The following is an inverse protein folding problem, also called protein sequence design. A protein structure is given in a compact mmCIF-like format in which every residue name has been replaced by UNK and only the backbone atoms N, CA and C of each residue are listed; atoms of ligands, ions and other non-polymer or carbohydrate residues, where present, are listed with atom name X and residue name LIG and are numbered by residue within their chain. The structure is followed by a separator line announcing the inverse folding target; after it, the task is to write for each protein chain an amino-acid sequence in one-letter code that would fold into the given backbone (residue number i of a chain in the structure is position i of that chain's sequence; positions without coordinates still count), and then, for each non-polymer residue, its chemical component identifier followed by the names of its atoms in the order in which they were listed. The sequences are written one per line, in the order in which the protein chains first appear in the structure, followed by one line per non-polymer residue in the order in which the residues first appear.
data_IF_467017755708
#
_entry.id   IF_467017755708
#
_cell.length_a   1.000
_cell.length_b   1.000
_cell.length_c   1.000
_cell.angle_alpha   90.00
_cell.angle_beta   90.00
_cell.angle_gamma   90.00
#
_symmetry.space_group_name_H-M   'P 1'
#
loop_
_entity.id
_entity.type
_entity.pdbx_description
1 polymer ?
#
# COMPACT_ATOMS: atom_id res chain seq x y z
N UNK A 1 -1.99 -32.38 15.31
CA UNK A 1 -1.07 -33.19 13.98
C UNK A 1 -0.46 -32.10 13.94
N UNK A 2 0.36 -32.24 13.73
CA UNK A 2 1.99 -31.65 12.85
C UNK A 2 1.71 -31.36 11.37
N UNK A 3 1.67 -29.86 11.04
CA UNK A 3 2.03 -29.69 9.78
C UNK A 3 3.02 -29.23 9.16
N UNK A 4 3.69 -29.13 8.21
CA UNK A 4 5.10 -29.41 7.43
C UNK A 4 5.21 -27.98 6.35
N UNK A 5 5.97 -27.37 6.69
CA UNK A 5 6.40 -27.01 5.12
C UNK A 5 7.64 -27.31 4.77
N UNK A 6 8.19 -27.42 3.68
CA UNK A 6 9.41 -28.46 3.34
C UNK A 6 9.73 -27.66 1.67
N UNK A 7 11.16 -27.43 1.40
CA UNK A 7 11.90 -27.24 0.09
C UNK A 7 12.69 -28.84 0.00
N UNK A 8 12.78 -28.79 -1.84
CA UNK A 8 13.53 -29.78 -2.03
C UNK A 8 13.96 -29.07 -3.36
N UNK A 9 15.16 -29.89 -3.24
CA UNK A 9 16.35 -29.59 -4.86
C UNK A 9 15.85 -30.61 -5.54
N UNK A 10 15.74 -29.93 -6.54
CA UNK A 10 15.69 -30.92 -7.65
C UNK A 10 17.10 -31.10 -8.78
N UNK A 11 16.51 -32.34 -9.20
CA UNK A 11 17.86 -32.66 -10.47
C UNK A 11 18.24 -31.17 -11.38
N UNK A 12 17.44 -30.87 -11.94
CA UNK A 12 17.49 -29.63 -12.63
C UNK A 12 17.69 -28.41 -12.07
N UNK A 13 18.66 -28.65 -10.37
CA UNK A 13 18.90 -27.39 -9.70
C UNK A 13 17.65 -26.39 -9.41
N UNK A 14 16.13 -26.82 -9.51
CA UNK A 14 15.42 -25.82 -9.17
C UNK A 14 14.85 -26.02 -7.54
N UNK A 15 14.35 -25.30 -6.67
CA UNK A 15 13.60 -25.37 -5.81
C UNK A 15 12.18 -25.58 -5.95
N UNK A 16 11.44 -26.81 -5.65
CA UNK A 16 10.26 -27.36 -5.00
C UNK A 16 9.67 -26.30 -3.93
N UNK A 17 8.60 -26.21 -3.51
CA UNK A 17 8.30 -26.39 -2.20
C UNK A 17 6.67 -26.44 -1.65
N UNK A 18 6.62 -27.18 -0.72
CA UNK A 18 5.09 -27.77 -0.35
C UNK A 18 4.76 -27.88 0.70
N UNK A 19 3.85 -28.14 1.13
CA UNK A 19 3.51 -28.26 3.06
C UNK A 19 2.84 -29.68 2.76
N UNK A 20 2.71 -30.63 3.82
CA UNK A 20 1.90 -31.98 4.34
C UNK A 20 1.71 -31.85 5.78
N UNK A 21 0.90 -32.57 6.19
CA UNK A 21 0.80 -33.13 7.58
C UNK A 21 1.65 -34.72 7.65
N UNK A 22 2.12 -35.39 6.63
CA UNK A 22 3.26 -36.38 6.95
C UNK A 22 4.45 -36.02 5.67
N UNK A 23 5.78 -35.36 6.41
CA UNK A 23 7.03 -35.39 5.51
C UNK A 23 7.46 -36.52 4.90
N UNK A 24 7.66 -37.50 6.16
CA UNK A 24 8.55 -38.72 5.60
C UNK A 24 7.58 -39.61 4.54
N UNK A 25 6.63 -39.50 4.38
CA UNK A 25 5.40 -39.82 3.45
C UNK A 25 5.28 -39.38 2.28
N UNK A 26 5.64 -37.82 2.27
CA UNK A 26 5.26 -36.94 1.16
C UNK A 26 6.70 -37.00 0.39
N UNK A 27 7.99 -36.94 1.09
CA UNK A 27 9.16 -37.47 0.63
C UNK A 27 9.13 -38.47 -0.60
N UNK A 28 8.81 -40.04 0.29
CA UNK A 28 9.08 -40.90 -0.71
C UNK A 28 8.20 -40.90 -1.40
N UNK A 29 6.70 -40.07 -1.52
CA UNK A 29 5.77 -40.41 -2.78
C UNK A 29 6.84 -39.13 -3.89
N UNK A 30 7.36 -37.98 -3.23
CA UNK A 30 7.98 -37.31 -4.15
C UNK A 30 9.57 -37.92 -5.15
N UNK A 31 10.12 -38.96 -4.16
CA UNK A 31 11.09 -40.02 -4.40
C UNK A 31 10.80 -40.68 -5.88
N UNK A 32 9.36 -41.59 -5.57
CA UNK A 32 9.24 -42.59 -6.72
C UNK A 32 8.37 -42.01 -7.37
N UNK A 33 8.14 -40.89 -7.27
CA UNK A 33 7.36 -40.15 -8.41
C UNK A 33 5.60 -40.51 -8.44
N UNK A 34 4.96 -40.81 -7.88
CA UNK A 34 4.22 -41.55 -7.43
C UNK A 34 2.58 -40.48 -7.45
N UNK A 35 3.15 -39.53 -7.31
CA UNK A 35 1.96 -38.52 -7.70
C UNK A 35 1.54 -37.57 -8.83
N UNK A 36 2.83 -38.08 -9.82
CA UNK A 36 2.91 -37.28 -10.96
C UNK A 36 3.32 -35.90 -10.66
N UNK A 37 3.47 -34.63 -11.59
CA UNK A 37 3.69 -33.28 -11.20
C UNK A 37 4.93 -32.86 -11.32
N UNK A 38 5.12 -31.97 -11.22
CA UNK A 38 6.57 -30.92 -10.88
C UNK A 38 7.84 -31.60 -10.77
N UNK A 39 7.89 -32.71 -10.07
CA UNK A 39 9.43 -33.10 -9.07
C UNK A 39 9.06 -34.46 -9.61
N UNK A 40 7.96 -35.09 -10.31
CA UNK A 40 8.01 -36.40 -10.82
C UNK A 40 9.23 -36.82 -12.54
N UNK A 41 9.35 -35.92 -13.41
CA UNK A 41 10.47 -35.22 -14.21
C UNK A 41 11.88 -34.80 -13.51
N UNK A 42 11.92 -34.41 -12.34
CA UNK A 42 12.63 -33.84 -11.79
C UNK A 42 13.88 -34.63 -10.89
N UNK A 43 13.30 -35.87 -10.69
CA UNK A 43 14.16 -36.76 -9.56
C UNK A 43 15.80 -37.06 -10.05
N UNK A 44 16.67 -37.20 -9.08
CA UNK A 44 16.34 -37.72 -7.52
C UNK A 44 15.88 -36.36 -7.06
N UNK A 45 15.42 -35.99 -6.11
CA UNK A 45 15.12 -35.01 -5.43
C UNK A 45 15.45 -35.05 -3.97
N UNK A 46 15.98 -34.22 -3.16
CA UNK A 46 16.96 -33.54 -1.46
C UNK A 46 16.01 -33.11 -0.76
N UNK A 47 15.42 -33.55 0.31
CA UNK A 47 14.81 -32.45 1.54
C UNK A 47 16.42 -31.89 2.15
N UNK A 48 15.71 -29.89 1.23
CA UNK A 48 16.90 -29.28 1.98
C UNK A 48 16.44 -28.23 2.72
N UNK A 49 15.29 -28.03 3.06
CA UNK A 49 14.99 -27.74 4.36
C UNK A 49 13.17 -27.97 4.89
N UNK A 50 13.29 -27.76 6.19
CA UNK A 50 11.87 -28.53 6.42
C UNK A 50 11.39 -27.47 8.16
N UNK A 51 10.43 -27.03 7.90
CA UNK A 51 9.55 -26.43 9.49
C UNK A 51 8.00 -26.71 9.55
N UNK A 52 8.24 -26.78 11.25
CA UNK A 52 6.74 -27.79 11.42
C UNK A 52 6.12 -26.70 12.24
N UNK A 53 4.78 -26.81 12.33
CA UNK A 53 3.94 -25.63 12.12
C UNK A 53 2.51 -26.66 13.50
N UNK A 54 2.13 -25.74 13.85
CA UNK A 54 0.71 -26.09 14.89
C UNK A 54 -0.57 -26.45 14.07
N UNK A 55 -0.48 -25.54 12.99
CA UNK A 55 -1.86 -25.59 12.44
C UNK A 55 -1.64 -25.93 10.68
N UNK A 56 -2.49 -26.03 9.64
CA UNK A 56 -2.21 -26.61 8.42
C UNK A 56 -2.14 -24.91 7.48
N UNK A 57 -3.22 -23.86 8.18
CA UNK A 57 -3.43 -22.84 7.33
C UNK A 57 -1.53 -22.10 7.79
N UNK A 58 -1.22 -21.93 8.85
CA UNK A 58 0.63 -21.76 8.99
C UNK A 58 1.37 -22.02 7.71
N UNK A 59 1.28 -23.57 8.01
CA UNK A 59 1.78 -24.32 7.12
C UNK A 59 1.81 -23.92 5.47
N UNK A 60 0.81 -23.60 5.13
CA UNK A 60 0.27 -22.95 4.02
C UNK A 60 0.85 -21.62 3.47
N UNK A 61 0.69 -20.90 4.43
CA UNK A 61 0.56 -19.45 4.68
C UNK A 61 2.52 -19.25 4.38
N UNK A 62 3.30 -19.77 5.02
CA UNK A 62 4.65 -20.24 4.47
C UNK A 62 4.84 -20.29 3.69
N UNK A 63 4.14 -21.96 2.89
CA UNK A 63 4.49 -22.41 1.34
C UNK A 63 3.84 -21.16 0.70
N UNK A 64 3.25 -20.31 0.61
CA UNK A 64 2.86 -19.36 -0.18
C UNK A 64 4.04 -18.86 -0.53
N UNK A 65 4.40 -18.02 0.95
CA UNK A 65 5.71 -16.45 0.73
C UNK A 65 6.88 -17.49 0.70
N UNK A 66 7.34 -18.54 0.36
CA UNK A 66 8.66 -19.03 0.05
C UNK A 66 8.42 -19.58 -1.41
N UNK A 67 7.24 -19.89 -1.59
CA UNK A 67 7.39 -20.40 -3.23
C UNK A 67 7.61 -19.33 -4.20
N UNK A 68 7.13 -18.23 -4.18
CA UNK A 68 7.59 -16.88 -4.90
C UNK A 68 8.96 -16.03 -4.23
N UNK A 69 9.79 -16.79 -3.46
CA UNK A 69 11.30 -15.84 -3.80
C UNK A 69 12.24 -16.41 -4.36
N UNK A 70 12.78 -15.78 -4.46
CA UNK A 70 14.56 -15.53 -5.53
C UNK A 70 15.27 -16.95 -4.91
N UNK A 71 16.05 -17.37 -5.54
CA UNK A 71 16.83 -18.67 -5.66
C UNK A 71 17.62 -18.39 -4.60
N UNK A 72 17.96 -16.91 -4.28
CA UNK A 72 19.39 -16.48 -3.54
C UNK A 72 18.40 -16.24 -1.73
N UNK A 73 16.96 -15.98 -2.09
CA UNK A 73 16.21 -16.35 -0.79
C UNK A 73 16.44 -17.75 -0.25
N UNK A 74 15.95 -18.39 -0.81
CA UNK A 74 15.78 -19.91 -0.49
C UNK A 74 17.11 -20.59 -0.27
N UNK A 75 18.46 -20.17 -0.88
CA UNK A 75 19.51 -20.67 -0.87
C UNK A 75 19.90 -20.10 0.65
N UNK A 76 19.66 -18.72 1.08
CA UNK A 76 20.16 -18.11 2.32
C UNK A 76 19.27 -18.61 3.30
N UNK A 77 17.56 -19.56 3.25
CA UNK A 77 17.01 -19.78 4.22
C UNK A 77 17.71 -21.10 4.78
N UNK A 78 17.55 -22.42 3.34
CA UNK A 78 18.60 -23.40 3.51
C UNK A 78 19.68 -23.61 4.35
N UNK A 79 20.60 -22.19 4.20
CA UNK A 79 21.83 -22.24 4.59
C UNK A 79 21.86 -21.42 6.13
N UNK A 80 20.45 -21.18 6.46
CA UNK A 80 20.20 -20.32 8.11
C UNK A 80 21.01 -19.42 8.27
N UNK A 81 21.44 -18.35 6.77
CA UNK A 81 22.02 -16.99 6.54
C UNK A 81 21.10 -16.19 6.40
N UNK A 82 20.34 -15.61 7.93
CA UNK A 82 19.92 -14.86 8.25
C UNK A 82 19.96 -12.88 7.72
N UNK A 83 21.66 -12.83 7.35
CA UNK A 83 22.39 -11.82 7.05
C UNK A 83 22.09 -11.70 5.49
N UNK A 84 22.18 -12.55 4.93
CA UNK A 84 22.35 -12.99 3.87
C UNK A 84 20.81 -13.24 2.99
N UNK A 85 19.76 -13.36 3.70
CA UNK A 85 18.47 -13.81 3.67
C UNK A 85 17.70 -12.26 3.28
N UNK A 86 18.31 -11.29 4.14
CA UNK A 86 17.96 -9.88 4.86
C UNK A 86 18.16 -9.24 2.99
N UNK A 87 19.71 -9.53 2.93
CA UNK A 87 20.26 -8.86 1.81
C UNK A 87 19.60 -9.43 0.67
N UNK A 88 19.32 -10.63 0.01
CA UNK A 88 18.62 -10.67 -0.57
C UNK A 88 17.15 -10.88 -0.65
N UNK A 89 16.64 -10.06 0.00
CA UNK A 89 15.16 -9.00 0.21
C UNK A 89 15.04 -7.72 -0.64
N UNK A 90 16.34 -6.82 -0.57
CA UNK A 90 16.38 -5.86 -0.83
C UNK A 90 16.35 -6.15 -2.70
N UNK A 91 15.54 -5.22 -3.36
CA UNK A 91 15.71 -4.87 -4.86
C UNK A 91 16.78 -4.48 -5.28
N UNK A 92 16.96 -5.35 -6.62
CA UNK A 92 18.34 -4.59 -7.06
C UNK A 92 17.90 -3.42 -7.41
N UNK A 93 17.63 -2.94 -7.91
CA UNK A 93 17.64 -1.56 -7.72
C UNK A 93 18.67 -0.67 -6.77
N UNK A 94 17.74 -1.00 -5.34
CA UNK A 94 18.56 -0.38 -4.18
C UNK A 94 20.05 -0.71 -3.99
N UNK A 95 20.35 -1.71 -4.44
CA UNK A 95 21.93 -2.70 -4.33
C UNK A 95 22.91 -1.84 -4.77
N UNK A 96 22.65 -0.59 -6.02
CA UNK A 96 23.44 0.10 -6.84
C UNK A 96 24.11 1.12 -6.05
N UNK A 97 22.84 2.13 -5.75
CA UNK A 97 23.11 2.93 -4.74
C UNK A 97 23.64 2.99 -3.75
N UNK A 98 23.35 1.76 -3.09
CA UNK A 98 24.70 1.78 -1.78
C UNK A 98 25.92 1.72 -2.48
N UNK A 99 26.30 0.92 -3.44
CA UNK A 99 28.12 0.58 -3.34
C UNK A 99 28.40 1.91 -4.06
N UNK A 100 27.62 3.43 -4.57
CA UNK A 100 28.45 4.41 -5.12
C UNK A 100 28.49 4.98 -3.93
N UNK A 101 27.88 5.38 -2.53
CA UNK A 101 27.73 6.07 -1.55
C UNK A 101 28.73 6.43 -0.72
N UNK A 102 30.08 5.56 -0.62
CA UNK A 102 30.83 5.30 -0.79
C UNK A 102 32.37 5.73 -0.16
N UNK A 103 32.15 6.55 -1.60
CA UNK A 103 33.66 7.30 -2.15
C UNK A 103 32.81 8.73 -2.69
N UNK A 104 33.10 9.81 -2.00
CA UNK A 104 33.07 10.77 -2.63
C UNK A 104 32.82 12.15 -1.60
N UNK A 105 33.85 12.30 -0.91
CA UNK A 105 34.30 14.10 -0.27
C UNK A 105 33.68 14.90 -0.40
N UNK A 106 33.64 15.23 1.32
CA UNK A 106 33.15 17.04 1.68
C UNK A 106 33.58 18.06 0.65
N UNK A 107 32.19 19.09 0.46
CA UNK A 107 32.70 20.32 -0.32
C UNK A 107 32.81 21.47 0.66
N UNK A 108 33.85 22.12 0.17
CA UNK A 108 34.11 23.63 0.96
C UNK A 108 33.14 24.67 0.09
N UNK A 109 32.51 25.64 1.32
CA UNK A 109 32.19 27.05 0.63
C UNK A 109 32.67 27.62 -0.36
N UNK A 110 32.07 27.76 -1.46
CA UNK A 110 32.03 29.01 -1.89
C UNK A 110 31.24 29.75 -2.42
N UNK A 111 31.49 31.27 -2.29
CA UNK A 111 30.05 32.82 -2.31
C UNK A 111 29.96 32.33 -3.74
N UNK A 112 29.05 33.39 -3.93
CA UNK A 112 28.68 34.54 -5.29
C UNK A 112 28.08 33.79 -6.47
N UNK A 113 26.20 34.16 -6.60
CA UNK A 113 26.13 34.52 -8.03
C UNK A 113 24.82 34.47 -7.67
N UNK A 114 23.92 35.61 -7.29
CA UNK A 114 22.25 35.21 -7.53
C UNK A 114 21.89 35.34 -9.15
N UNK A 115 20.81 34.28 -8.97
CA UNK A 115 20.15 34.47 -10.35
C UNK A 115 19.02 34.08 -10.18
N UNK A 116 18.29 35.34 -10.25
CA UNK A 116 16.76 35.49 -10.33
C UNK A 116 16.00 34.51 -11.02
N UNK A 117 15.09 33.58 -10.50
CA UNK A 117 14.24 33.04 -11.52
C UNK A 117 13.68 31.17 -10.94
N UNK A 118 12.52 31.37 -9.94
CA UNK A 118 11.89 30.09 -9.73
C UNK A 118 11.89 30.12 -8.65
N UNK A 119 10.99 31.38 -7.50
CA UNK A 119 11.53 30.47 -6.51
C UNK A 119 10.19 28.96 -5.82
N UNK A 120 10.70 28.05 -5.96
CA UNK A 120 10.30 27.00 -5.68
C UNK A 120 9.86 27.11 -4.28
N UNK A 121 8.83 26.78 -4.44
CA UNK A 121 8.24 26.96 -2.87
C UNK A 121 8.76 25.71 -1.82
N UNK A 122 9.95 26.27 -1.27
CA UNK A 122 9.93 24.78 -0.56
C UNK A 122 9.04 24.02 -0.03
N UNK A 123 8.65 22.75 -0.57
CA UNK A 123 7.66 21.76 0.34
C UNK A 123 8.04 21.41 1.48
N UNK A 124 6.81 22.10 2.24
CA UNK A 124 6.56 21.53 3.64
C UNK A 124 7.46 20.10 4.19
N UNK A 125 8.56 20.35 5.45
CA UNK A 125 9.46 19.47 5.56
C UNK A 125 7.60 17.83 6.20
N UNK A 126 8.30 16.44 5.70
CA UNK A 126 7.59 15.35 6.55
C UNK A 126 7.26 16.31 7.95
N UNK A 127 5.66 15.91 8.57
CA UNK A 127 5.68 15.70 10.04
C UNK A 127 6.33 14.47 10.62
N UNK A 128 6.82 14.79 11.95
CA UNK A 128 7.69 14.28 12.39
C UNK A 128 6.44 13.22 13.19
N UNK A 129 6.67 11.71 13.57
CA UNK A 129 5.67 11.49 13.99
C UNK A 129 5.96 11.09 15.41
N UNK A 130 5.55 10.91 16.52
CA UNK A 130 5.64 11.13 18.20
C UNK A 130 4.79 10.50 19.07
N UNK A 131 5.41 8.74 19.03
CA UNK A 131 4.77 8.18 20.00
C UNK A 131 5.18 8.72 21.54
N UNK A 132 4.07 8.88 22.32
CA UNK A 132 4.00 9.33 23.95
C UNK A 132 3.49 8.04 24.79
N UNK A 133 4.62 7.35 25.58
CA UNK A 133 4.77 6.28 26.17
C UNK A 133 4.01 5.33 25.86
N UNK A 134 4.52 4.77 24.33
CA UNK A 134 3.81 3.82 24.16
C UNK A 134 4.06 2.57 24.53
N UNK A 135 3.30 1.36 24.73
CA UNK A 135 3.03 0.32 25.76
C UNK A 135 3.53 -0.98 25.18
N UNK A 136 3.47 -0.96 24.04
CA UNK A 136 4.02 -2.77 23.50
C UNK A 136 4.71 -2.24 22.11
N UNK A 137 5.95 -3.02 21.93
CA UNK A 137 6.74 -2.68 21.06
C UNK A 137 6.09 -3.03 19.49
N UNK A 138 5.48 -4.03 19.58
CA UNK A 138 4.51 -4.34 18.45
C UNK A 138 4.04 -3.37 17.85
N UNK A 139 3.08 -2.14 18.32
CA UNK A 139 2.07 -1.21 18.45
C UNK A 139 3.25 -0.41 17.50
N UNK A 140 4.77 0.04 18.28
CA UNK A 140 5.61 0.96 17.72
C UNK A 140 6.05 0.15 16.15
N UNK A 141 6.38 -1.25 15.86
CA UNK A 141 6.25 -1.38 14.88
C UNK A 141 4.93 -1.47 13.93
N UNK A 142 4.29 -1.86 14.15
CA UNK A 142 2.71 -1.42 13.52
C UNK A 142 2.55 -0.10 13.02
N UNK A 143 2.82 0.92 13.76
CA UNK A 143 3.04 2.37 13.45
C UNK A 143 3.97 3.01 12.46
N UNK A 144 5.50 2.07 12.71
CA UNK A 144 6.39 2.78 11.47
C UNK A 144 6.08 1.87 10.61
N UNK A 145 5.37 0.63 10.64
CA UNK A 145 4.87 0.54 9.22
C UNK A 145 3.89 0.88 8.50
N UNK A 146 2.82 1.72 9.08
CA UNK A 146 1.85 2.51 8.73
C UNK A 146 2.43 3.90 8.23
N UNK A 147 3.58 4.39 8.91
CA UNK A 147 4.13 5.79 8.63
C UNK A 147 4.73 5.24 7.48
N UNK A 148 5.77 4.07 6.82
CA UNK A 148 6.35 4.29 5.80
C UNK A 148 5.46 3.71 4.41
N UNK A 149 4.19 2.91 4.76
CA UNK A 149 3.61 3.29 3.54
C UNK A 149 3.38 4.13 2.94
N UNK A 150 3.01 5.34 3.65
CA UNK A 150 2.49 6.77 3.30
C UNK A 150 4.16 8.08 3.30
N UNK A 151 5.17 7.46 3.11
CA UNK A 151 6.41 7.82 2.86
C UNK A 151 6.98 8.54 4.48
N UNK A 152 6.57 8.72 5.43
CA UNK A 152 6.95 9.30 6.40
C UNK A 152 8.38 8.19 7.15
N UNK A 153 9.75 8.73 7.65
CA UNK A 153 10.43 7.94 8.11
C UNK A 153 10.70 8.41 9.51
N UNK A 154 10.52 9.66 9.91
CA UNK A 154 10.87 10.28 11.22
C UNK A 154 10.08 9.88 12.34
N UNK A 155 10.33 9.22 13.46
CA UNK A 155 9.82 8.35 14.74
C UNK A 155 10.44 9.11 15.69
N UNK A 156 10.20 9.71 16.68
CA UNK A 156 9.83 9.95 18.16
C UNK A 156 9.07 8.98 19.10
N UNK A 157 10.13 8.83 20.11
CA UNK A 157 9.28 7.85 21.18
C UNK A 157 9.71 8.70 22.37
N UNK A 158 8.77 8.75 23.15
CA UNK A 158 9.03 9.42 24.50
C UNK A 158 8.80 8.92 25.28
N UNK A 159 9.86 8.08 26.10
CA UNK A 159 9.51 7.30 27.62
C UNK A 159 8.66 6.22 27.55
N UNK A 160 9.35 5.45 26.61
CA UNK A 160 8.19 4.00 25.81
C UNK A 160 8.50 2.91 26.94
N UNK A 161 7.66 2.19 27.06
CA UNK A 161 7.37 1.83 28.42
C UNK A 161 7.92 0.42 28.65
N UNK A 162 8.57 -0.36 27.53
CA UNK A 162 9.30 -1.43 27.97
C UNK A 162 10.67 -1.32 27.20
N UNK A 163 11.20 0.29 26.95
CA UNK A 163 12.17 0.72 26.55
C UNK A 163 12.52 0.33 24.99
N UNK A 164 13.96 0.91 24.97
CA UNK A 164 13.74 1.17 23.37
C UNK A 164 15.31 0.90 23.02
N UNK A 165 16.33 -0.09 22.00
CA UNK A 165 15.47 -0.54 21.11
C UNK A 165 14.33 -2.03 21.60
N UNK A 166 13.40 -2.27 20.94
CA UNK A 166 12.52 -3.17 21.65
C UNK A 166 12.25 -4.51 20.52
N UNK A 167 12.95 -5.73 20.76
CA UNK A 167 13.07 -6.80 19.61
C UNK A 167 11.06 -6.88 18.86
N UNK A 168 10.30 -6.80 19.81
CA UNK A 168 9.00 -7.32 19.38
C UNK A 168 8.55 -6.04 18.01
N UNK A 169 9.03 -4.91 18.44
CA UNK A 169 8.76 -3.99 17.12
C UNK A 169 9.59 -4.35 15.40
N UNK A 170 10.57 -5.18 15.56
CA UNK A 170 11.02 -5.14 14.29
C UNK A 170 9.77 -6.58 13.39
N UNK A 171 9.44 -7.81 13.79
CA UNK A 171 8.53 -8.56 13.34
C UNK A 171 7.53 -7.79 12.78
N UNK A 172 6.44 -6.77 13.74
CA UNK A 172 5.31 -6.12 13.83
C UNK A 172 5.49 -4.86 12.59
N UNK A 173 7.01 -4.24 12.51
CA UNK A 173 7.24 -3.40 11.40
C UNK A 173 7.30 -3.38 9.28
N UNK A 174 7.71 -5.42 9.64
CA UNK A 174 7.05 -5.75 8.21
C UNK A 174 8.03 -4.96 7.12
N UNK A 175 9.13 -4.96 7.28
CA UNK A 175 10.15 -4.76 6.64
C UNK A 175 10.27 -2.81 6.50
N UNK A 176 9.12 -1.84 7.55
CA UNK A 176 9.61 -0.82 7.86
C UNK A 176 11.15 -0.49 8.62
N UNK A 177 12.25 -1.43 8.87
CA UNK A 177 12.90 -1.45 9.36
C UNK A 177 13.78 0.29 9.49
N UNK A 178 14.14 0.89 8.44
CA UNK A 178 14.11 2.05 8.30
C UNK A 178 13.82 2.88 9.52
N UNK A 179 12.61 3.07 9.41
CA UNK A 179 12.13 3.77 10.36
C UNK A 179 12.21 3.66 12.03
N UNK A 180 12.72 1.92 12.17
CA UNK A 180 12.64 2.04 13.09
C UNK A 180 14.41 1.87 13.89
N UNK A 181 15.43 1.93 13.01
CA UNK A 181 16.45 2.50 13.01
C UNK A 181 17.20 3.81 13.18
N UNK A 182 16.08 4.15 12.72
CA UNK A 182 16.20 5.77 13.25
C UNK A 182 15.79 6.91 14.12
N UNK A 183 14.98 5.40 14.69
CA UNK A 183 14.06 6.24 15.59
C UNK A 183 14.75 6.77 17.29
N UNK A 184 14.49 7.61 17.42
CA UNK A 184 14.86 8.63 18.30
C UNK A 184 14.14 8.73 19.68
N UNK A 185 14.62 8.56 20.81
CA UNK A 185 14.42 8.44 22.30
C UNK A 185 14.57 9.20 23.17
N UNK A 186 13.36 10.01 23.24
CA UNK A 186 13.57 11.08 24.55
C UNK A 186 12.87 10.98 26.06
N UNK A 187 13.12 12.30 26.92
CA UNK A 187 12.48 11.58 28.15
C UNK A 187 11.48 12.47 28.41
N UNK A 188 11.61 13.68 27.95
CA UNK A 188 10.10 14.42 27.40
C UNK A 188 9.35 14.74 26.49
N UNK A 189 8.02 15.01 26.82
CA UNK A 189 7.27 15.72 24.84
C UNK A 189 7.83 17.05 24.55
N UNK A 190 8.52 17.73 25.28
CA UNK A 190 8.97 18.85 24.94
C UNK A 190 10.09 18.87 24.43
N UNK A 191 11.02 17.98 24.49
CA UNK A 191 12.39 17.78 24.16
C UNK A 191 11.68 16.87 22.80
N UNK A 192 11.04 15.88 22.52
CA UNK A 192 10.49 15.69 21.27
C UNK A 192 10.22 16.40 20.78
N UNK A 193 9.80 17.44 20.70
CA UNK A 193 8.97 18.48 19.93
C UNK A 193 9.76 19.69 19.76
N UNK A 194 10.88 19.75 20.29
CA UNK A 194 11.80 21.20 20.53
C UNK A 194 11.90 21.90 19.31
N UNK A 195 11.99 21.44 18.35
CA UNK A 195 12.32 21.69 16.80
C UNK A 195 11.23 22.05 16.16
N UNK A 196 9.75 21.45 16.27
CA UNK A 196 8.58 21.65 15.78
C UNK A 196 7.89 22.66 15.82
N UNK A 197 7.83 23.58 14.54
CA UNK A 197 6.92 25.04 15.01
C UNK A 197 5.30 24.65 15.06
N UNK A 198 5.31 23.46 14.73
CA UNK A 198 3.25 23.02 14.72
C UNK A 198 3.50 21.74 15.65
N UNK A 199 2.40 21.40 16.26
CA UNK A 199 2.42 20.28 17.30
C UNK A 199 1.01 20.13 17.52
N UNK A 200 0.49 18.69 16.73
CA UNK A 200 -1.13 18.61 16.58
C UNK A 200 -0.80 16.91 17.68
N UNK A 201 -1.63 17.13 18.97
CA UNK A 201 -2.33 16.42 19.88
C UNK A 201 -3.05 15.44 19.10
N UNK A 202 -2.88 13.81 18.66
CA UNK A 202 -4.18 13.47 18.69
C UNK A 202 -5.23 13.05 19.47
N UNK A 203 -6.24 13.08 19.64
CA UNK A 203 -6.90 12.38 21.10
C UNK A 203 -8.72 12.36 20.25
N UNK A 204 -9.60 11.65 20.67
CA UNK A 204 -10.64 11.68 20.73
C UNK A 204 -12.07 12.28 21.89
N UNK A 205 -11.29 12.46 23.38
CA UNK A 205 -11.26 12.95 24.17
C UNK A 205 -11.17 14.42 24.70
N UNK A 206 -12.31 14.68 24.62
CA UNK A 206 -12.25 15.99 25.49
C UNK A 206 -11.71 16.23 26.65
N UNK A 207 -10.57 16.99 26.96
CA UNK A 207 -9.53 16.80 27.87
C UNK A 207 -9.27 18.23 29.10
N UNK A 208 -10.49 18.89 28.69
CA UNK A 208 -10.95 20.15 29.85
C UNK A 208 -9.69 21.24 28.71
N UNK A 209 -9.02 21.26 28.04
CA UNK A 209 -8.26 21.85 27.39
C UNK A 209 -8.88 23.01 26.03
N UNK A 210 -9.06 24.35 26.18
CA UNK A 210 -9.71 24.86 24.89
C UNK A 210 -8.18 25.07 23.79
N UNK A 211 -8.58 24.43 22.85
CA UNK A 211 -7.54 24.28 21.50
C UNK A 211 -8.76 24.47 20.12
N UNK A 212 -7.99 24.94 19.09
CA UNK A 212 -8.11 24.51 17.66
C UNK A 212 -8.65 22.83 17.68
N UNK A 213 -9.74 22.40 17.58
CA UNK A 213 -9.90 20.86 16.92
C UNK A 213 -10.65 21.00 15.28
N UNK A 214 -9.09 20.05 14.80
CA UNK A 214 -9.14 19.89 13.69
C UNK A 214 -9.37 18.21 13.45
N UNK A 215 -9.55 17.79 11.90
CA UNK A 215 -9.99 16.54 11.70
C UNK A 215 -8.48 16.26 10.69
N UNK A 216 -8.41 15.08 10.39
CA UNK A 216 -6.80 14.17 9.91
C UNK A 216 -6.95 15.28 8.54
N UNK A 217 -7.49 15.55 7.73
CA UNK A 217 -7.76 16.24 6.56
C UNK A 217 -7.76 17.38 6.76
N UNK A 218 -8.19 17.82 7.66
CA UNK A 218 -7.70 19.65 7.76
C UNK A 218 -6.20 20.03 8.48
N UNK A 219 -5.70 19.12 9.23
CA UNK A 219 -4.59 18.85 10.03
C UNK A 219 -3.38 19.02 8.84
N UNK A 220 -3.43 17.58 7.75
CA UNK A 220 -2.78 17.45 6.74
C UNK A 220 -2.43 18.30 5.79
N UNK A 221 -3.55 19.72 5.32
CA UNK A 221 -3.59 20.35 4.91
C UNK A 221 -2.78 21.66 5.20
N UNK A 222 -2.85 21.72 6.99
CA UNK A 222 -2.27 22.85 7.58
C UNK A 222 -0.88 22.34 7.62
N UNK A 223 -0.52 21.18 7.76
CA UNK A 223 1.14 20.82 7.58
C UNK A 223 1.42 20.86 6.46
N UNK A 224 0.91 21.07 5.10
CA UNK A 224 1.54 21.16 4.20
C UNK A 224 1.40 22.87 3.50
N UNK A 225 1.09 23.34 4.22
CA UNK A 225 1.21 24.86 4.15
C UNK A 225 1.83 25.64 4.93
N UNK A 226 3.03 24.61 5.93
CA UNK A 226 3.30 24.95 7.29
C UNK A 226 4.79 25.25 6.64
N UNK A 227 5.92 25.97 6.49
CA UNK A 227 7.36 26.31 6.31
C UNK A 227 8.03 25.03 7.05
N UNK A 228 7.91 25.69 8.58
CA UNK A 228 8.26 24.69 9.12
C UNK A 228 7.82 23.39 9.77
N UNK A 229 8.63 22.59 10.55
CA UNK A 229 8.82 21.32 10.93
C UNK A 229 7.32 21.06 11.82
N UNK A 230 6.67 20.19 11.07
CA UNK A 230 5.69 19.87 12.11
C UNK A 230 5.61 18.27 12.86
N UNK A 231 4.56 18.15 14.02
CA UNK A 231 4.52 16.94 14.81
C UNK A 231 3.19 16.62 14.88
N UNK A 232 2.91 15.55 14.39
CA UNK A 232 1.56 14.71 15.03
C UNK A 232 1.79 13.74 15.91
N UNK A 233 1.25 14.07 17.15
CA UNK A 233 1.55 13.49 18.60
C UNK A 233 0.74 12.54 19.14
N UNK A 234 1.39 11.29 19.83
CA UNK A 234 -0.09 9.86 19.40
C UNK A 234 0.10 9.41 21.25
N UNK A 235 -0.43 9.25 21.83
CA UNK A 235 -0.55 8.87 23.33
C UNK A 235 -0.87 7.76 23.30
N UNK A 236 -0.62 7.20 24.80
CA UNK A 236 -0.72 5.25 25.03
C UNK A 236 -1.87 4.86 24.83
N UNK A 237 -1.92 3.56 24.10
CA UNK A 237 -3.28 3.16 23.42
C UNK A 237 -4.53 3.05 24.64
N UNK A 238 -4.27 2.55 25.67
CA UNK A 238 -5.51 2.51 26.64
C UNK A 238 -6.09 3.88 27.19
N UNK A 239 -4.67 5.10 27.41
CA UNK A 239 -5.05 6.17 28.27
C UNK A 239 -5.20 7.46 27.22
N UNK A 240 -4.70 7.49 25.74
CA UNK A 240 -4.41 8.08 25.14
C UNK A 240 -3.28 9.65 26.53
N UNK A 241 -3.28 10.54 25.09
CA UNK A 241 -2.79 11.54 25.86
C UNK A 241 -2.89 12.54 27.06
N UNK A 242 -1.89 12.78 28.34
CA UNK A 242 -2.71 13.42 29.15
C UNK A 242 -2.99 14.63 29.16
N UNK A 243 -3.63 15.46 29.47
CA UNK A 243 -3.86 16.69 29.69
C UNK A 243 -2.37 17.77 29.43
N UNK A 244 -1.19 17.58 30.07
CA UNK A 244 -0.11 18.36 29.96
C UNK A 244 0.55 18.17 27.94
N UNK A 245 0.40 16.39 27.88
CA UNK A 245 0.65 16.46 26.86
C UNK A 245 -0.15 17.45 25.59
N UNK A 246 -1.46 17.40 25.69
CA UNK A 246 -2.27 17.80 25.03
C UNK A 246 -2.03 19.86 25.19
N UNK A 247 -1.92 20.06 26.56
CA UNK A 247 -1.15 21.75 26.69
C UNK A 247 -0.17 22.64 25.61
N UNK A 248 0.68 21.07 25.38
CA UNK A 248 1.72 21.56 24.86
C UNK A 248 1.70 21.74 23.57
N UNK A 249 0.65 21.13 22.70
CA UNK A 249 0.32 21.11 21.22
C UNK A 249 -0.46 22.61 20.72
N UNK A 250 -0.63 22.75 19.47
CA UNK A 250 -0.89 23.65 19.03
C UNK A 250 -2.56 23.16 18.98
N UNK A 251 -2.98 22.14 18.60
CA UNK A 251 -4.30 22.33 17.66
C UNK A 251 -4.23 20.49 18.86
N UNK A 252 -5.62 20.33 18.40
CA UNK A 252 -5.63 19.07 18.39
C UNK A 252 -6.45 17.95 17.48
N UNK A 253 -6.55 16.92 16.96
CA UNK A 253 -6.57 16.14 15.98
C UNK A 253 -7.56 15.22 16.64
N UNK A 254 -8.85 15.16 15.80
CA UNK A 254 -10.08 14.44 16.25
C UNK A 254 -10.28 13.26 15.25
N UNK A 255 -9.67 12.57 15.04
CA UNK A 255 -10.76 11.25 14.10
C UNK A 255 -11.74 11.48 14.34
N UNK A 256 -13.12 11.30 13.57
CA UNK A 256 -14.44 11.22 13.70
C UNK A 256 -14.59 9.91 13.51
N UNK A 257 -15.16 9.16 14.11
CA UNK A 257 -14.92 7.46 14.51
C UNK A 257 -16.85 7.14 15.16
N UNK A 258 -17.35 5.94 15.14
CA UNK A 258 -18.23 5.93 16.05
C UNK A 258 -18.35 6.26 17.32
N UNK A 259 -19.32 7.35 17.75
CA UNK A 259 -19.05 7.88 19.29
C UNK A 259 -19.43 6.88 20.12
N UNK A 260 -20.35 5.43 19.87
CA UNK A 260 -20.57 4.42 20.70
C UNK A 260 -19.03 3.47 21.15
N UNK A 261 -18.04 3.34 19.98
CA UNK A 261 -16.89 3.07 20.32
C UNK A 261 -15.40 3.75 19.64
N UNK A 262 -15.28 4.84 20.10
CA UNK A 262 -14.37 5.41 20.42
C UNK A 262 -12.55 4.87 20.93
N UNK A 263 -12.16 3.88 20.68
CA UNK A 263 -11.20 3.00 20.72
C UNK A 263 -10.26 2.62 19.39
N UNK A 264 -9.55 3.53 18.89
CA UNK A 264 -8.89 3.19 17.92
C UNK A 264 -7.69 2.46 18.26
N UNK A 265 -6.85 1.58 17.49
CA UNK A 265 -5.49 0.87 17.73
C UNK A 265 -4.53 2.19 17.63
N UNK A 266 -3.19 2.41 18.44
CA UNK A 266 -2.34 3.68 18.32
C UNK A 266 -2.06 3.36 16.72
N UNK A 267 -1.71 2.13 15.85
CA UNK A 267 -1.07 2.19 14.37
C UNK A 267 -1.78 2.58 13.41
N UNK A 268 -3.59 2.16 13.86
CA UNK A 268 -4.93 3.10 12.77
C UNK A 268 -4.79 4.80 13.27
N UNK A 269 -4.35 5.34 14.13
CA UNK A 269 -4.58 6.57 14.24
C UNK A 269 -3.39 7.02 13.40
N UNK A 270 -2.24 6.13 13.57
CA UNK A 270 -0.82 6.91 12.51
C UNK A 270 -1.35 6.71 11.37
N UNK A 271 -1.67 5.83 10.82
CA UNK A 271 -1.89 5.41 9.61
C UNK A 271 -3.15 6.26 8.88
N UNK A 272 -4.26 6.86 9.53
CA UNK A 272 -4.94 7.80 9.10
C UNK A 272 -4.17 8.97 8.95
N UNK A 273 -3.51 10.02 9.78
CA UNK A 273 -3.09 10.73 9.47
C UNK A 273 -1.98 11.04 8.41
N UNK A 274 -1.01 9.97 8.27
CA UNK A 274 -0.28 9.42 7.59
C UNK A 274 -0.76 9.07 5.99
N UNK A 275 -1.97 8.82 5.94
CA UNK A 275 -2.90 8.48 4.91
C UNK A 275 -3.43 10.19 4.34
N UNK A 276 -3.81 10.85 5.26
CA UNK A 276 -4.32 12.17 4.96
C UNK A 276 -3.33 12.96 4.48
N UNK A 277 -2.29 12.85 5.07
CA UNK A 277 -0.91 13.72 4.83
C UNK A 277 -1.10 13.79 3.30
N UNK A 278 -0.60 12.11 2.75
CA UNK A 278 0.12 10.91 1.40
C UNK A 278 -0.38 11.64 0.91
N UNK A 279 -1.73 12.29 0.75
CA UNK A 279 -2.44 13.00 -0.79
C UNK A 279 -2.22 14.43 -1.16
N UNK A 280 -1.26 14.76 -0.17
CA UNK A 280 -0.47 16.48 -0.46
C UNK A 280 0.79 15.95 -1.29
N UNK A 281 1.55 14.73 -1.34
CA UNK A 281 2.44 14.41 -2.24
C UNK A 281 1.85 13.83 -3.09
N UNK A 282 3.44 13.68 -3.85
CA UNK A 282 3.25 12.39 -5.15
C UNK A 282 3.84 11.17 -5.23
N UNK A 283 2.98 10.49 -3.71
CA UNK A 283 3.27 8.89 -3.91
C UNK A 283 2.70 8.28 -5.14
N UNK A 284 3.37 7.17 -5.72
CA UNK A 284 3.57 6.48 -6.68
C UNK A 284 1.70 5.71 -6.45
N UNK A 285 1.21 6.37 -7.88
CA UNK A 285 -0.43 5.93 -7.80
C UNK A 285 -0.21 4.93 -8.60
N UNK A 286 -0.86 3.72 -9.13
CA UNK A 286 -1.45 3.26 -10.37
C UNK A 286 -1.30 3.88 -11.83
N UNK A 287 -0.63 3.73 -12.39
CA UNK A 287 -0.35 4.28 -13.92
C UNK A 287 -2.29 4.75 -14.31
N UNK A 288 -2.19 5.66 -14.61
CA UNK A 288 -3.64 6.05 -15.12
C UNK A 288 -3.71 5.71 -16.59
N UNK A 289 -3.97 4.68 -17.21
CA UNK A 289 -4.36 4.21 -18.54
C UNK A 289 -5.22 5.31 -19.00
N UNK A 290 -4.56 6.40 -19.77
CA UNK A 290 -5.33 7.28 -20.45
C UNK A 290 -6.53 6.18 -21.36
N UNK A 291 -7.60 6.23 -20.79
CA UNK A 291 -8.85 5.93 -21.97
C UNK A 291 -8.63 7.18 -23.03
N UNK A 292 -9.84 6.33 -24.35
CA UNK A 292 -8.99 7.24 -25.32
C UNK A 292 -10.29 8.64 -25.22
N UNK A 293 -10.54 9.64 -26.00
CA UNK A 293 -11.09 10.45 -25.51
C UNK A 293 -12.91 10.00 -25.98
N UNK A 294 -13.96 10.75 -25.45
CA UNK A 294 -15.40 10.69 -26.13
C UNK A 294 -15.30 11.23 -27.17
N UNK A 295 -16.12 10.23 -28.44
CA UNK A 295 -15.98 10.58 -30.12
C UNK A 295 -16.80 11.86 -29.76
N UNK A 296 -16.31 13.04 -31.06
CA UNK A 296 -17.43 14.05 -30.95
C UNK A 296 -18.99 13.77 -31.65
N UNK A 297 -19.57 14.18 -31.20
CA UNK A 297 -21.25 14.03 -31.00
C UNK A 297 -22.28 13.63 -32.69
N UNK A 298 -21.28 14.06 -33.49
CA UNK A 298 -21.21 13.32 -35.01
C UNK A 298 -21.62 12.11 -35.38
N UNK A 299 -20.56 11.45 -34.42
CA UNK A 299 -20.09 10.16 -34.59
C UNK A 299 -21.62 9.19 -34.04
N UNK A 300 -22.00 9.69 -32.65
CA UNK A 300 -23.48 8.96 -32.17
C UNK A 300 -24.44 8.98 -32.72
N UNK A 301 -24.50 10.27 -33.43
CA UNK A 301 -25.68 10.83 -34.39
C UNK A 301 -25.57 9.60 -35.43
N UNK A 302 -24.35 9.33 -36.36
CA UNK A 302 -24.13 8.43 -37.46
C UNK A 302 -24.42 7.33 -37.16
N UNK A 303 -24.21 6.49 -35.61
CA UNK A 303 -24.52 5.39 -35.35
C UNK A 303 -25.92 5.31 -34.86
N UNK A 304 -26.59 6.64 -34.03
CA UNK A 304 -28.09 5.98 -33.59
C UNK A 304 -28.89 6.45 -35.05
N UNK A 305 -28.54 6.86 -36.26
CA UNK A 305 -29.62 6.45 -37.09
C UNK A 305 -29.23 5.68 -37.93
N UNK A 306 -28.37 4.71 -37.94
CA UNK A 306 -27.65 3.55 -38.22
C UNK A 306 -28.32 2.53 -37.42
N UNK A 307 -28.44 2.77 -36.28
CA UNK A 307 -28.85 1.36 -35.56
C UNK A 307 -31.00 1.54 -35.70
N UNK A 308 -30.80 2.69 -35.62
CA UNK A 308 -32.71 2.98 -35.73
C UNK A 308 -33.24 2.85 -37.01
N UNK A 309 -32.70 3.02 -38.62
CA UNK A 309 -32.83 2.28 -39.48
C UNK A 309 -33.00 0.75 -39.29
N UNK A 310 -31.40 0.20 -38.97
CA UNK A 310 -32.01 -1.32 -38.99
C UNK A 310 -32.76 -1.87 -38.24
N UNK A 311 -33.49 -1.04 -36.94
CA UNK A 311 -34.27 -1.58 -36.10
C UNK A 311 -35.55 -1.38 -36.66
N UNK A 312 -35.84 -0.57 -37.29
CA UNK A 312 -37.49 -0.01 -38.02
C UNK A 312 -37.45 -1.44 -39.14
N UNK A 313 -36.66 -1.89 -40.07
CA UNK A 313 -36.69 -2.67 -40.64
C UNK A 313 -36.88 -3.96 -40.68
N UNK A 314 -36.43 -4.51 -38.99
CA UNK A 314 -36.67 -5.07 -37.95
C UNK A 314 -37.91 -5.43 -37.37
N UNK A 315 -38.99 -4.32 -37.66
CA UNK A 315 -40.26 -3.93 -37.24
C UNK A 315 -39.93 -4.04 -35.47
N UNK A 316 -39.05 -3.23 -35.22
CA UNK A 316 -38.89 -3.41 -33.47
C UNK A 316 -39.62 -1.95 -33.10
N UNK A 317 -40.15 -1.19 -33.59
CA UNK A 317 -41.41 -0.20 -33.35
C UNK A 317 -42.35 -0.23 -33.58
N UNK A 318 -43.02 -0.88 -32.85
CA UNK A 318 -44.61 -1.28 -32.51
C UNK A 318 -44.73 -1.26 -30.81
N UNK A 319 -45.82 -0.53 -30.40
CA UNK A 319 -46.58 -0.37 -31.33
C UNK A 319 -46.56 1.42 -32.05
N UNK A 320 -47.08 2.00 -32.56
CA UNK A 320 -46.32 3.10 -33.65
C UNK A 320 -46.33 4.47 -32.21
N UNK A 321 -47.52 4.46 -31.29
CA UNK A 321 -47.47 5.32 -30.36
C UNK A 321 -46.78 5.67 -29.35
N UNK A 322 -45.73 4.50 -29.48
CA UNK A 322 -44.70 4.36 -28.56
C UNK A 322 -43.09 5.12 -29.23
N UNK A 323 -43.27 4.98 -30.57
CA UNK A 323 -41.76 5.17 -31.27
C UNK A 323 -40.69 6.31 -30.94
N UNK A 324 -41.60 7.53 -31.14
CA UNK A 324 -40.89 8.84 -30.43
C UNK A 324 -40.42 8.36 -29.44
N UNK A 325 -40.82 7.88 -28.00
CA UNK A 325 -40.40 7.46 -26.64
C UNK A 325 -39.28 6.67 -27.03
N UNK A 326 -39.70 5.27 -27.42
CA UNK A 326 -38.80 4.28 -27.62
C UNK A 326 -37.45 5.17 -28.12
N UNK A 327 -37.37 5.89 -29.28
CA UNK A 327 -35.96 6.77 -30.06
C UNK A 327 -35.39 7.42 -29.28
N UNK A 328 -35.71 8.31 -28.26
CA UNK A 328 -35.45 9.10 -27.18
C UNK A 328 -34.67 8.21 -26.06
N UNK A 329 -35.28 6.86 -25.72
CA UNK A 329 -34.90 5.88 -25.16
C UNK A 329 -33.37 5.65 -25.42
N UNK A 330 -33.95 5.23 -26.38
CA UNK A 330 -32.04 4.38 -27.43
C UNK A 330 -31.12 5.56 -27.62
N UNK A 331 -31.15 6.86 -28.06
CA UNK A 331 -30.58 7.90 -27.63
C UNK A 331 -29.98 7.81 -26.78
N UNK A 332 -30.73 8.71 -25.75
CA UNK A 332 -30.33 8.32 -24.48
C UNK A 332 -29.54 7.53 -23.60
N UNK A 333 -29.65 6.11 -24.24
CA UNK A 333 -29.03 4.98 -23.64
C UNK A 333 -27.38 4.88 -24.01
N UNK A 334 -27.39 5.37 -25.31
CA UNK A 334 -26.13 5.41 -26.36
C UNK A 334 -25.41 6.47 -25.96
N UNK A 335 -25.82 7.92 -25.48
CA UNK A 335 -24.63 9.14 -25.12
C UNK A 335 -24.41 8.95 -23.70
N UNK A 336 -25.54 8.16 -22.78
CA UNK A 336 -24.83 8.37 -21.48
C UNK A 336 -23.81 8.05 -21.29
N UNK A 337 -22.71 6.83 -22.64
CA UNK A 337 -21.65 6.32 -21.58
C UNK A 337 -20.29 6.65 -22.16
N UNK A 338 -20.48 8.00 -22.99
CA UNK A 338 -18.77 8.64 -23.37
C UNK A 338 -18.02 7.73 -23.77
N UNK A 339 -18.80 6.95 -25.02
CA UNK A 339 -17.96 6.13 -26.04
C UNK A 339 -16.65 7.06 -26.87
N UNK A 340 -15.39 6.42 -27.50
CA UNK A 340 -14.79 7.03 -27.91
C UNK A 340 -15.15 6.13 -29.06
N UNK A 341 -14.27 7.05 -30.26
CA UNK A 341 -14.17 6.92 -31.68
C UNK A 341 -14.31 5.19 -32.26
N UNK A 342 -13.11 4.40 -31.81
CA UNK A 342 -13.32 3.07 -31.54
C UNK A 342 -14.49 2.06 -31.45
N UNK A 343 -14.88 2.80 -29.84
CA UNK A 343 -16.43 2.00 -29.29
C UNK A 343 -17.09 2.14 -30.48
N UNK A 344 -17.73 3.46 -30.95
CA UNK A 344 -18.45 3.95 -31.93
C UNK A 344 -18.31 3.06 -33.27
N UNK A 345 -17.09 3.23 -33.52
CA UNK A 345 -17.18 2.71 -34.85
C UNK A 345 -17.06 0.77 -34.81
N UNK A 346 -16.57 0.24 -33.73
CA UNK A 346 -17.24 -1.20 -33.23
C UNK A 346 -18.72 -1.36 -33.55
N UNK A 347 -19.27 -0.97 -32.87
CA UNK A 347 -20.87 -0.64 -32.80
C UNK A 347 -21.52 -0.92 -34.40
N UNK A 348 -20.67 0.19 -34.88
CA UNK A 348 -21.46 0.36 -36.49
C UNK A 348 -20.95 -1.18 -37.20
N UNK A 349 -19.71 -1.13 -36.31
CA UNK A 349 -19.36 -3.02 -36.85
C UNK A 349 -20.71 -4.16 -36.89
N UNK A 350 -20.46 -3.91 -35.40
CA UNK A 350 -22.19 -4.69 -34.87
C UNK A 350 -23.09 -4.84 -35.56
N UNK A 351 -23.79 -3.72 -35.47
CA UNK A 351 -25.30 -3.33 -36.14
C UNK A 351 -24.77 -4.06 -37.89
N UNK A 352 -23.81 -3.78 -38.54
CA UNK A 352 -23.79 -4.29 -39.35
C UNK A 352 -23.69 -5.85 -39.73
N UNK A 353 -23.18 -6.57 -39.11
CA UNK A 353 -22.90 -7.87 -39.23
C UNK A 353 -24.36 -8.29 -38.40
N UNK A 354 -25.26 -7.73 -37.92
CA UNK A 354 -25.99 -8.38 -37.09
C UNK A 354 -27.36 -8.01 -38.77
N UNK A 355 -27.28 -7.25 -39.02
CA UNK A 355 -28.60 -6.80 -40.60
C UNK A 355 -28.21 -7.45 -41.74
N UNK A 356 -27.11 -8.21 -42.01
CA UNK A 356 -26.76 -8.93 -43.12
C UNK A 356 -27.46 -10.68 -42.68
N UNK A 357 -28.27 -10.64 -43.53
CA UNK A 357 -29.07 -11.85 -43.16
C UNK A 357 -27.94 -12.97 -43.83
N UNK A 358 -28.42 -14.20 -43.03
CA UNK A 358 -26.98 -15.11 -43.25
C UNK A 358 -27.31 -15.84 -44.72
N UNK A 359 -26.51 -15.48 -46.01
CA UNK A 359 -27.33 -16.47 -46.96
C UNK A 359 -26.57 -17.62 -46.82
N UNK A 360 -28.09 -18.74 -46.33
CA UNK A 360 -28.06 -19.81 -46.08
C UNK A 360 -27.52 -20.50 -47.53
N UNK A 361 -26.68 -20.98 -47.51
CA UNK A 361 -25.53 -21.46 -48.53
C UNK A 361 -26.52 -23.03 -49.04
#
# INVERSE_FOLDING_TARGET
MTFWTYLLHCADRTYYTGHTDDLERRLYQHQEGILGGYTSTRRPVELVWAEAFATREEAKATELKIKNWSRIKKEALIAKDWKRLKQASIPPAERVARTSASLGKTPRLRSGMRDEGDSLLEAAPPPVIVLVRPQLGENIGKAARAMLNFGLTELRLVAPRDGWPNPDAGPAASGADVVLAEAAVFDTLAEAVADCTHIYATTVRKRGVTKPVLTPEAAAKAVHATAGRSAYVFGPERSGLETDDVALAHSIVTVPINPEFGSLNLAQAVILLAYEWSKGVALASPPEVPLDPPADHAEFEQLIEHLNRDLDAAGYFFPPERTEATLRTIRTAITKTGWSYNDIRMMHGIIASLGRAKKIL
#
